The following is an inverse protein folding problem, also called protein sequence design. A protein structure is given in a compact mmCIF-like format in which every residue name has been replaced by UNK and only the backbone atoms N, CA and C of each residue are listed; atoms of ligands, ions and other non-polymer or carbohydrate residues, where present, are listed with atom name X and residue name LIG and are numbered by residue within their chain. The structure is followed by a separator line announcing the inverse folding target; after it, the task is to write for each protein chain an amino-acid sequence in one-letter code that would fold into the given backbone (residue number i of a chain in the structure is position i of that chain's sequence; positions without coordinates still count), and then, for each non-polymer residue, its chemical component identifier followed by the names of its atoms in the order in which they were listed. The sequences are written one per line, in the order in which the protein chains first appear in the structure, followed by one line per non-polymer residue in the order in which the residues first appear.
data_IF_861808034000
#
_entry.id   IF_861808034000
#
_cell.length_a   1.000
_cell.length_b   1.000
_cell.length_c   1.000
_cell.angle_alpha   90.00
_cell.angle_beta   90.00
_cell.angle_gamma   90.00
#
_symmetry.space_group_name_H-M   'P 1'
#
loop_
_entity.id
_entity.type
_entity.pdbx_description
1 polymer ?
#
# COMPACT_ATOMS: atom_id res chain seq x y z
N UNK A 1 -15.53 6.62 6.14
CA UNK A 1 -14.52 6.88 6.92
C UNK A 1 -14.04 8.31 7.51
N UNK A 2 -14.53 8.91 8.28
CA UNK A 2 -14.36 10.54 8.60
C UNK A 2 -12.49 10.22 8.47
N UNK A 3 -11.91 11.09 7.64
CA UNK A 3 -10.11 11.81 7.92
C UNK A 3 -10.34 11.80 9.38
N UNK A 4 -9.00 10.65 9.56
CA UNK A 4 -8.80 11.01 11.30
C UNK A 4 -7.65 12.35 10.83
N UNK A 5 -7.89 13.37 11.82
CA UNK A 5 -7.48 14.53 12.20
C UNK A 5 -6.03 13.96 12.27
N UNK A 6 -4.69 14.58 11.14
CA UNK A 6 -3.15 14.64 11.99
C UNK A 6 -2.85 15.55 13.19
N UNK A 7 -2.99 13.96 14.52
CA UNK A 7 -3.00 14.56 15.43
C UNK A 7 -1.44 14.15 16.35
N UNK A 8 -0.39 14.16 15.67
CA UNK A 8 1.17 13.75 15.83
C UNK A 8 0.69 12.05 16.24
N UNK A 9 0.01 11.47 16.81
CA UNK A 9 -0.27 10.53 17.38
C UNK A 9 0.51 9.44 16.59
N UNK A 10 0.37 9.31 15.27
CA UNK A 10 0.55 8.32 14.66
C UNK A 10 2.19 8.64 14.68
N UNK A 11 2.94 9.48 14.18
CA UNK A 11 4.59 9.96 14.70
C UNK A 11 4.83 9.43 16.39
N UNK A 12 3.84 9.74 16.99
CA UNK A 12 3.84 9.06 18.65
C UNK A 12 4.16 7.45 18.46
N UNK A 13 3.48 6.15 18.01
CA UNK A 13 3.29 5.42 17.84
C UNK A 13 4.32 4.85 16.88
N UNK A 14 4.64 5.44 15.78
CA UNK A 14 5.70 4.65 15.04
C UNK A 14 7.07 4.87 15.54
N UNK A 15 6.88 5.95 16.33
CA UNK A 15 8.49 6.38 17.54
C UNK A 15 8.48 5.19 18.80
N UNK A 16 7.08 4.89 19.22
CA UNK A 16 7.40 3.50 20.09
C UNK A 16 7.84 2.22 19.51
N UNK A 17 7.42 2.23 18.25
CA UNK A 17 7.58 0.99 17.18
C UNK A 17 9.04 1.04 17.32
N UNK A 18 9.71 2.07 16.90
CA UNK A 18 11.46 1.79 16.73
C UNK A 18 12.18 1.74 18.40
N UNK A 19 11.17 1.98 19.29
CA UNK A 19 11.67 1.60 20.94
C UNK A 19 11.51 0.22 21.20
N UNK A 20 10.53 -0.07 20.68
CA UNK A 20 9.81 -1.19 21.29
C UNK A 20 9.92 -2.61 20.89
N UNK A 21 9.56 -2.23 19.57
CA UNK A 21 9.61 -3.40 18.33
C UNK A 21 8.10 -3.32 17.99
N UNK A 22 7.93 -4.49 17.21
CA UNK A 22 6.42 -4.80 17.03
C UNK A 22 5.81 -6.12 17.97
N UNK A 23 6.64 -6.69 18.71
CA UNK A 23 6.31 -7.77 19.75
C UNK A 23 5.63 -6.88 20.78
N UNK A 24 6.20 -6.12 21.57
CA UNK A 24 5.55 -5.24 22.47
C UNK A 24 4.31 -4.42 22.00
N UNK A 25 4.61 -4.11 20.75
CA UNK A 25 3.94 -2.85 20.44
C UNK A 25 2.18 -3.77 19.87
N UNK A 26 2.25 -5.39 19.03
CA UNK A 26 1.24 -6.21 19.28
C UNK A 26 0.81 -6.62 20.45
N UNK A 27 1.56 -6.61 21.64
CA UNK A 27 1.03 -7.18 23.09
C UNK A 27 0.32 -6.10 23.46
N UNK A 28 0.48 -4.76 23.48
CA UNK A 28 -0.43 -3.80 23.43
C UNK A 28 -1.90 -3.80 22.34
N UNK A 29 -1.63 -4.37 21.56
CA UNK A 29 -2.63 -4.15 20.85
C UNK A 29 -3.80 -5.06 21.11
N UNK A 30 -3.22 -6.30 21.57
CA UNK A 30 -3.75 -7.56 22.09
C UNK A 30 -4.75 -6.73 23.42
N UNK A 31 -4.34 -6.45 24.10
CA UNK A 31 -5.12 -6.04 25.53
C UNK A 31 -5.95 -5.08 24.92
N UNK A 32 -5.94 -4.28 23.75
CA UNK A 32 -7.37 -3.17 23.42
C UNK A 32 -7.89 -4.19 22.60
N UNK A 33 -7.60 -4.90 21.34
CA UNK A 33 -8.11 -5.71 19.94
C UNK A 33 -7.87 -6.81 20.25
N UNK A 34 -8.52 -7.90 20.90
CA UNK A 34 -7.49 -8.86 20.53
C UNK A 34 -8.21 -9.50 19.58
N UNK A 35 -8.91 -9.75 19.16
CA UNK A 35 -9.78 -10.06 17.33
C UNK A 35 -8.71 -9.68 16.41
N UNK A 36 -8.52 -7.98 16.42
CA UNK A 36 -7.34 -7.68 15.22
C UNK A 36 -6.44 -7.95 15.58
N UNK A 37 -5.72 -8.12 16.92
CA UNK A 37 -4.32 -8.62 16.89
C UNK A 37 -3.88 -9.82 16.64
N UNK A 38 -4.84 -11.10 17.00
CA UNK A 38 -5.03 -12.55 16.79
C UNK A 38 -4.64 -12.75 14.90
N UNK A 39 -4.94 -11.94 14.43
CA UNK A 39 -4.43 -12.10 12.78
C UNK A 39 -3.36 -11.17 11.94
N UNK A 40 -2.67 -10.61 13.24
CA UNK A 40 -1.37 -9.74 13.06
C UNK A 40 -0.61 -10.17 13.02
N UNK A 41 0.73 -10.26 12.20
CA UNK A 41 2.04 -10.56 12.48
C UNK A 41 3.22 -10.05 13.41
N UNK A 42 3.84 -9.96 13.78
CA UNK A 42 4.91 -8.69 14.79
C UNK A 42 5.50 -7.45 13.53
N UNK A 43 5.60 -8.21 12.25
CA UNK A 43 6.30 -8.02 11.49
C UNK A 43 5.46 -6.96 10.37
N UNK A 44 3.98 -6.91 11.04
CA UNK A 44 2.15 -6.09 10.11
C UNK A 44 2.66 -5.04 11.03
N UNK A 45 3.95 -4.14 11.07
CA UNK A 45 4.23 -3.05 11.77
C UNK A 45 3.00 -2.20 11.46
N UNK A 46 2.87 -1.37 10.33
CA UNK A 46 1.69 -0.35 9.75
C UNK A 46 0.39 -0.58 10.16
N UNK A 47 -0.31 -1.70 10.21
CA UNK A 47 -1.17 -2.48 10.61
C UNK A 47 -1.45 -2.50 11.92
N UNK A 48 -0.54 -2.86 12.69
CA UNK A 48 -0.52 -2.40 14.43
C UNK A 48 -0.89 -1.10 14.76
N UNK A 49 0.19 -0.01 14.09
CA UNK A 49 0.46 1.05 14.68
C UNK A 49 -1.13 2.01 13.88
N UNK A 50 -1.81 1.63 12.80
CA UNK A 50 -3.09 2.06 12.40
C UNK A 50 -3.87 1.44 13.38
N UNK A 51 -3.98 0.30 13.76
CA UNK A 51 -5.17 -0.13 14.76
C UNK A 51 -5.09 0.57 16.18
N UNK A 52 -4.18 0.93 16.99
CA UNK A 52 -3.62 1.64 17.66
C UNK A 52 -3.90 3.31 17.61
N UNK A 53 -3.42 3.89 16.94
CA UNK A 53 -3.45 4.95 16.22
C UNK A 53 -5.17 5.39 16.39
N UNK A 54 -6.43 4.28 15.27
CA UNK A 54 -7.44 4.52 16.02
C UNK A 54 -7.98 4.19 17.04
N UNK A 55 -7.98 3.38 17.65
CA UNK A 55 -8.03 3.21 19.05
C UNK A 55 -7.66 4.67 19.75
N UNK A 56 -6.86 5.46 19.93
CA UNK A 56 -6.19 6.93 20.86
C UNK A 56 -7.21 7.72 20.13
N UNK A 57 -7.44 7.53 18.86
CA UNK A 57 -8.17 8.34 18.58
C UNK A 57 -9.36 8.78 18.75
N UNK A 58 -10.36 7.99 18.88
CA UNK A 58 -11.80 7.30 18.63
C UNK A 58 -12.28 6.84 20.03
N UNK A 59 -11.39 6.42 20.83
CA UNK A 59 -11.67 5.57 21.51
C UNK A 59 -12.47 3.79 21.26
N UNK A 60 -12.76 3.72 20.26
CA UNK A 60 -12.86 2.26 19.38
C UNK A 60 -11.89 1.79 18.67
N UNK A 61 -11.83 0.39 19.04
CA UNK A 61 -11.47 -0.20 18.02
C UNK A 61 -11.38 -0.87 16.75
N UNK A 62 -10.44 -1.18 16.13
CA UNK A 62 -11.12 -1.26 14.34
C UNK A 62 -12.20 -2.64 14.55
N UNK A 63 -11.83 -3.48 15.27
CA UNK A 63 -12.96 -4.38 15.57
C UNK A 63 -14.56 -3.76 15.59
N UNK A 64 -14.80 -3.03 16.64
CA UNK A 64 -15.87 -2.62 16.93
C UNK A 64 -16.21 -1.25 15.66
N UNK A 65 -15.40 -0.75 14.84
CA UNK A 65 -15.63 0.05 13.49
C UNK A 65 -16.25 -0.60 12.55
N UNK A 66 -14.96 -1.91 12.45
CA UNK A 66 -16.06 -2.82 11.43
C UNK A 66 -16.98 -3.48 11.60
N UNK A 67 -17.76 -3.77 12.75
CA UNK A 67 -18.81 -4.77 12.81
C UNK A 67 -20.37 -3.88 12.61
N UNK A 68 -19.60 -2.15 13.53
CA UNK A 68 -20.17 -1.19 13.10
C UNK A 68 -20.80 -0.66 11.58
N UNK A 69 -20.11 -0.89 10.96
CA UNK A 69 -19.87 -0.52 9.69
C UNK A 69 -20.62 -2.07 8.63
N UNK A 70 -20.72 -3.21 9.21
CA UNK A 70 -21.14 -4.20 8.96
C UNK A 70 -22.92 -4.11 8.78
N UNK A 71 -23.40 -3.66 10.21
CA UNK A 71 -24.61 -3.49 10.55
C UNK A 71 -25.10 -2.68 10.08
N UNK A 72 -24.32 -1.50 8.95
CA UNK A 72 -25.23 -0.94 8.17
C UNK A 72 -25.73 -1.53 6.64
N UNK A 73 -26.95 -1.62 6.05
CA UNK A 73 -27.24 -2.68 5.27
C UNK A 73 -26.56 -1.67 3.84
N UNK A 74 -26.55 -1.87 3.11
CA UNK A 74 -26.07 -1.55 1.82
C UNK A 74 -27.10 -0.91 0.93
N UNK A 75 -26.54 0.73 0.69
CA UNK A 75 -27.22 1.54 0.10
C UNK A 75 -27.88 1.44 -1.09
N UNK A 76 -26.79 0.49 -1.74
CA UNK A 76 -26.77 -0.15 -3.33
C UNK A 76 -26.91 -1.38 -3.40
N UNK A 77 -27.32 -1.81 -4.54
CA UNK A 77 -26.83 -3.43 -4.85
C UNK A 77 -25.88 -3.56 -6.22
N UNK A 78 -24.79 -3.68 -5.66
CA UNK A 78 -23.62 -3.65 -6.75
C UNK A 78 -23.82 -4.73 -7.66
N UNK A 79 -23.46 -4.56 -9.33
CA UNK A 79 -23.35 -5.34 -10.16
C UNK A 79 -21.88 -5.28 -10.24
N UNK A 80 -21.25 -6.30 -10.45
CA UNK A 80 -20.05 -6.71 -10.52
C UNK A 80 -19.59 -7.29 -11.97
N UNK A 81 -18.73 -6.41 -12.41
CA UNK A 81 -17.99 -6.95 -13.62
C UNK A 81 -16.56 -7.14 -13.97
N UNK A 82 -16.06 -8.13 -13.95
CA UNK A 82 -15.01 -8.69 -13.89
C UNK A 82 -14.53 -8.69 -15.67
N UNK A 83 -12.83 -7.50 -16.19
CA UNK A 83 -12.68 -7.58 -17.33
C UNK A 83 -11.52 -8.81 -16.78
N UNK A 84 -10.69 -9.90 -17.79
CA UNK A 84 -9.91 -11.20 -17.59
C UNK A 84 -9.47 -10.91 -19.02
N UNK A 85 -8.28 -11.51 -19.18
CA UNK A 85 -7.29 -12.15 -20.17
C UNK A 85 -7.48 -13.94 -20.17
N UNK A 86 -8.13 -14.13 -21.13
CA UNK A 86 -8.02 -16.20 -21.21
C UNK A 86 -6.68 -16.31 -21.05
N UNK A 87 -5.55 -15.60 -21.60
CA UNK A 87 -4.32 -16.15 -22.06
C UNK A 87 -3.44 -14.88 -20.95
N UNK A 88 -2.87 -15.48 -19.90
CA UNK A 88 -1.71 -14.66 -18.74
C UNK A 88 -0.68 -14.48 -19.83
N UNK A 89 -0.33 -14.91 -20.75
CA UNK A 89 1.15 -14.14 -21.48
C UNK A 89 0.54 -13.36 -22.13
N UNK A 90 -0.64 -13.00 -22.77
CA UNK A 90 -0.93 -11.45 -23.22
C UNK A 90 -0.91 -10.75 -22.05
N UNK A 91 -1.99 -10.83 -21.24
CA UNK A 91 -1.58 -10.14 -19.92
C UNK A 91 -0.29 -9.52 -19.77
N UNK A 92 0.78 -10.14 -19.45
CA UNK A 92 2.15 -9.97 -19.49
C UNK A 92 2.80 -9.13 -20.56
N UNK A 93 2.41 -9.72 -21.09
CA UNK A 93 2.74 -8.65 -22.64
C UNK A 93 2.40 -7.31 -22.67
N UNK A 94 1.00 -7.25 -22.33
CA UNK A 94 0.53 -6.11 -22.38
C UNK A 94 1.36 -4.82 -21.54
N UNK A 95 1.09 -5.76 -20.56
CA UNK A 95 2.06 -5.36 -19.24
C UNK A 95 3.16 -4.25 -19.16
N UNK A 96 4.04 -5.11 -19.94
CA UNK A 96 5.25 -5.06 -20.32
C UNK A 96 5.54 -3.86 -21.76
N UNK A 97 4.60 -4.17 -22.56
CA UNK A 97 4.71 -3.00 -23.38
C UNK A 97 3.78 -1.26 -22.89
N UNK A 98 3.16 -1.42 -21.94
CA UNK A 98 2.86 -0.18 -20.90
C UNK A 98 3.93 0.28 -20.31
N UNK A 99 4.68 -0.40 -19.67
CA UNK A 99 5.84 0.15 -19.10
C UNK A 99 6.47 0.93 -20.18
N UNK A 100 7.21 0.41 -20.94
CA UNK A 100 7.98 0.67 -22.24
C UNK A 100 7.11 1.68 -22.66
N UNK A 101 6.56 2.07 -23.21
CA UNK A 101 5.09 3.27 -23.41
C UNK A 101 5.54 4.57 -22.37
N UNK A 102 5.36 4.16 -21.08
CA UNK A 102 5.65 5.28 -19.77
C UNK A 102 6.65 5.71 -20.19
N UNK A 103 7.91 5.10 -20.26
CA UNK A 103 9.09 5.75 -20.48
C UNK A 103 9.45 6.51 -21.49
N UNK A 104 8.99 5.81 -23.24
CA UNK A 104 8.90 6.59 -24.17
C UNK A 104 7.88 8.03 -23.88
N UNK A 105 6.85 8.19 -23.25
CA UNK A 105 5.91 9.43 -22.68
C UNK A 105 6.42 10.12 -21.66
N UNK A 106 7.95 10.21 -21.22
CA UNK A 106 8.21 10.91 -20.04
C UNK A 106 8.43 10.45 -18.91
N UNK A 107 8.25 9.36 -18.35
CA UNK A 107 8.01 9.38 -16.94
C UNK A 107 9.02 9.48 -16.30
N UNK A 108 10.43 9.74 -16.84
CA UNK A 108 11.77 9.93 -16.38
C UNK A 108 11.73 11.15 -15.34
N UNK A 109 11.39 11.86 -16.74
CA UNK A 109 11.17 13.37 -16.84
C UNK A 109 9.61 13.91 -15.56
N UNK A 110 8.57 13.24 -15.75
CA UNK A 110 7.95 13.35 -14.49
C UNK A 110 8.42 12.81 -13.22
N UNK A 111 9.14 12.08 -12.80
CA UNK A 111 9.65 11.79 -11.50
C UNK A 111 10.95 12.39 -10.92
N UNK A 112 11.36 13.62 -12.25
CA UNK A 112 12.40 14.30 -11.81
C UNK A 112 11.70 15.62 -11.20
N UNK A 113 10.64 16.08 -11.92
CA UNK A 113 9.91 17.23 -11.88
C UNK A 113 9.50 17.54 -10.48
N UNK A 114 8.85 15.90 -9.86
CA UNK A 114 8.38 15.91 -8.85
C UNK A 114 9.18 15.86 -7.59
N UNK A 115 10.46 15.04 -7.55
CA UNK A 115 11.50 15.31 -6.85
C UNK A 115 11.94 16.86 -6.65
N UNK A 116 12.56 17.34 -8.04
CA UNK A 116 12.93 19.06 -7.93
C UNK A 116 11.73 19.77 -7.40
N UNK A 117 10.59 19.49 -7.23
CA UNK A 117 9.42 20.35 -6.49
C UNK A 117 9.56 19.79 -5.00
N UNK A 118 10.69 19.15 -4.72
CA UNK A 118 10.52 18.78 -2.90
C UNK A 118 9.71 17.31 -2.69
N UNK A 119 9.41 16.94 -3.74
CA UNK A 119 8.01 15.53 -3.23
C UNK A 119 9.23 14.38 -2.82
N UNK A 120 9.10 14.45 -1.00
CA UNK A 120 9.99 12.96 -0.53
C UNK A 120 9.74 12.00 -1.34
N UNK A 121 11.03 10.97 -1.82
CA UNK A 121 11.17 9.64 -2.30
C UNK A 121 10.16 8.86 -0.94
N UNK A 122 9.81 9.42 0.15
CA UNK A 122 9.11 8.53 0.56
C UNK A 122 7.29 8.59 0.90
N UNK A 123 7.20 9.86 0.06
CA UNK A 123 5.78 10.16 0.32
C UNK A 123 4.93 8.86 -0.80
N UNK A 124 3.52 9.42 -0.30
CA UNK A 124 2.58 7.85 -0.75
C UNK A 124 2.57 8.10 -1.92
N UNK A 125 2.07 8.54 -2.89
CA UNK A 125 2.47 8.72 -4.10
C UNK A 125 3.37 8.12 -4.38
N UNK A 126 4.89 8.79 -4.32
CA UNK A 126 6.14 7.91 -5.21
C UNK A 126 6.26 6.85 -4.77
N UNK A 127 5.66 6.33 -3.44
CA UNK A 127 6.07 4.50 -3.29
C UNK A 127 5.07 3.80 -4.26
N UNK A 128 4.43 4.40 -5.53
CA UNK A 128 3.53 3.46 -6.74
C UNK A 128 4.53 2.84 -7.57
N UNK A 129 3.85 1.60 -7.97
CA UNK A 129 4.58 1.05 -8.64
C UNK A 129 5.03 2.11 -9.93
N UNK A 130 6.12 1.97 -10.69
CA UNK A 130 6.40 2.67 -11.65
C UNK A 130 6.75 4.28 -11.20
N UNK A 131 7.19 4.51 -10.13
CA UNK A 131 8.22 5.46 -9.69
C UNK A 131 8.88 4.98 -8.86
N UNK A 132 8.67 4.52 -7.39
CA UNK A 132 9.90 3.71 -6.36
C UNK A 132 10.90 2.78 -7.72
N UNK A 133 10.75 2.13 -8.44
CA UNK A 133 11.46 1.26 -9.23
C UNK A 133 12.88 2.03 -9.92
N UNK A 134 12.65 3.45 -10.34
CA UNK A 134 13.00 4.47 -10.96
C UNK A 134 14.54 5.36 -10.14
N UNK A 135 14.03 5.42 -8.74
CA UNK A 135 14.95 5.88 -7.62
C UNK A 135 16.22 5.21 -7.99
N UNK A 136 16.34 3.87 -8.18
CA UNK A 136 17.53 3.30 -8.43
C UNK A 136 18.88 3.84 -9.41
N UNK A 137 17.66 4.16 -10.47
CA UNK A 137 18.70 4.13 -11.96
C UNK A 137 18.90 6.41 -11.54
N UNK A 138 17.66 6.86 -11.11
CA UNK A 138 18.13 8.00 -10.53
C UNK A 138 19.47 8.75 -9.87
N UNK A 139 19.58 7.72 -9.53
CA UNK A 139 21.03 7.75 -8.11
C UNK A 139 21.87 7.00 -8.62
N UNK A 140 22.25 6.43 -9.87
CA UNK A 140 23.44 5.96 -10.31
C UNK A 140 23.08 4.29 -9.54
N UNK A 141 22.86 3.79 -9.36
CA UNK A 141 23.00 2.57 -8.78
C UNK A 141 22.59 1.03 -9.30
N UNK A 142 22.00 1.49 -10.73
CA UNK A 142 21.36 0.62 -11.57
C UNK A 142 20.97 0.99 -13.04
N UNK A 143 21.02 0.21 -14.17
CA UNK A 143 21.13 0.32 -15.60
C UNK A 143 19.24 0.85 -15.76
N UNK A 144 18.88 1.87 -16.36
CA UNK A 144 17.68 1.92 -17.12
C UNK A 144 16.98 0.95 -17.32
N UNK A 145 17.51 -0.37 -18.26
CA UNK A 145 17.39 -1.80 -18.08
C UNK A 145 16.59 -2.10 -17.02
N UNK A 146 17.63 -2.34 -16.23
CA UNK A 146 17.21 -3.48 -15.34
C UNK A 146 15.92 -2.37 -14.02
N UNK A 147 16.34 -1.59 -14.24
CA UNK A 147 14.71 -0.15 -13.09
C UNK A 147 13.61 -0.86 -13.91
N UNK A 148 13.74 -0.74 -15.94
CA UNK A 148 12.62 -1.06 -16.28
C UNK A 148 12.26 -2.86 -16.07
N UNK A 149 13.15 -3.63 -15.99
CA UNK A 149 13.03 -5.03 -15.98
C UNK A 149 12.09 -5.13 -14.40
N UNK A 150 12.85 -4.65 -13.48
CA UNK A 150 12.03 -4.35 -11.93
C UNK A 150 10.88 -4.08 -12.31
N UNK A 151 9.86 -3.02 -12.79
CA UNK A 151 9.29 -2.28 -13.15
C UNK A 151 8.20 -3.33 -13.44
N UNK A 152 8.04 -3.84 -14.52
CA UNK A 152 7.50 -4.94 -15.65
C UNK A 152 7.49 -6.11 -14.30
N UNK A 153 8.32 -7.20 -14.08
CA UNK A 153 8.01 -7.54 -13.00
C UNK A 153 6.96 -7.53 -11.74
N UNK A 154 7.36 -6.46 -10.68
CA UNK A 154 6.35 -5.88 -9.57
C UNK A 154 5.14 -5.71 -10.29
N UNK A 155 4.60 -5.08 -11.90
CA UNK A 155 3.54 -5.09 -12.27
C UNK A 155 2.77 -6.09 -12.78
N UNK A 156 3.71 -7.21 -13.23
CA UNK A 156 2.63 -8.62 -13.26
C UNK A 156 2.67 -9.35 -11.96
N UNK A 157 3.31 -9.21 -11.22
CA UNK A 157 3.22 -9.36 -9.54
C UNK A 157 1.84 -8.99 -8.55
N UNK A 158 1.41 -7.54 -9.40
CA UNK A 158 0.46 -6.60 -8.98
C UNK A 158 -0.59 -7.24 -9.23
N UNK A 159 -0.89 -7.80 -11.15
CA UNK A 159 -1.33 -7.97 -11.62
C UNK A 159 -2.14 -9.15 -10.82
N UNK A 160 -1.07 -10.22 -10.98
CA UNK A 160 -1.29 -11.70 -10.25
C UNK A 160 -2.05 -11.43 -8.70
N UNK A 161 -1.99 -10.73 -8.25
CA UNK A 161 -2.54 -10.37 -6.80
C UNK A 161 -4.43 -10.35 -7.19
N UNK A 162 -3.97 -8.78 -7.49
CA UNK A 162 -5.33 -8.33 -7.95
C UNK A 162 -6.32 -9.92 -8.53
N UNK A 163 -6.02 -10.50 -9.33
CA UNK A 163 -6.67 -11.90 -10.02
C UNK A 163 -7.00 -12.60 -8.96
N UNK A 164 -6.19 -12.99 -8.28
CA UNK A 164 -6.33 -13.87 -7.02
C UNK A 164 -7.31 -13.37 -6.26
N UNK A 165 -7.54 -11.74 -5.75
CA UNK A 165 -8.22 -11.37 -5.21
C UNK A 165 -9.58 -11.52 -5.58
N UNK A 166 -9.25 -10.48 -6.97
CA UNK A 166 -11.34 -10.33 -7.54
C UNK A 166 -11.65 -12.16 -7.75
N UNK A 167 -10.91 -13.44 -8.07
CA UNK A 167 -11.13 -14.77 -8.26
C UNK A 167 -12.01 -15.31 -7.21
N UNK A 168 -12.03 -14.98 -5.72
CA UNK A 168 -12.66 -15.35 -4.69
C UNK A 168 -13.87 -14.94 -4.59
#
# INVERSE_FOLDING_TARGET
FAPVPQTGRREALETQLRENGGEAMLARLRSIDPEAAARLHPADEKRIVRALEVYEETGKTITQHNLETQAIPPRYRPVWLGLDYSDRAVLYRRIDLRVDKMLEDGLLDEIRALLALGVSPKATAMQAIGYKEFFGYLNGACTLDEAAALCKQRSRNYAKRQLTWFRR
#
